data_IF_602680851883
#
_entry.id   IF_602680851883
#
_cell.length_a   1.000
_cell.length_b   1.000
_cell.length_c   1.000
_cell.angle_alpha   90.00
_cell.angle_beta   90.00
_cell.angle_gamma   90.00
#
_symmetry.space_group_name_H-M   'P 1'
#
loop_
_entity.id
_entity.type
_entity.pdbx_description
1 polymer ?
#
# COMPACT_ATOMS: atom_id res chain seq x y z
N UNK A 1 -23.64 2.17 -9.56
CA UNK A 1 -22.20 1.95 -8.72
C UNK A 1 -21.42 2.72 -9.91
N UNK A 2 -20.99 3.60 -9.18
CA UNK A 2 -19.76 4.49 -10.41
C UNK A 2 -18.49 3.53 -10.38
N UNK A 3 -17.94 3.86 -11.71
CA UNK A 3 -17.23 3.23 -12.16
C UNK A 3 -15.26 3.87 -11.69
N UNK A 4 -14.79 3.49 -11.03
CA UNK A 4 -13.65 4.55 -10.69
C UNK A 4 -12.54 4.82 -11.97
N UNK A 5 -12.53 6.09 -12.16
CA UNK A 5 -11.88 6.82 -13.03
C UNK A 5 -10.09 6.26 -12.98
N UNK A 6 -10.08 5.54 -14.22
CA UNK A 6 -8.77 5.35 -14.08
C UNK A 6 -7.53 7.04 -15.02
N UNK A 7 -6.38 6.64 -14.07
CA UNK A 7 -5.62 8.15 -14.40
C UNK A 7 -4.26 7.61 -15.34
N UNK A 8 -4.24 8.37 -16.01
CA UNK A 8 -2.80 8.23 -16.91
C UNK A 8 -1.86 9.25 -16.31
N UNK A 9 -0.93 9.36 -16.89
CA UNK A 9 0.46 10.53 -16.15
C UNK A 9 -0.07 11.80 -16.65
N UNK A 10 -1.05 11.97 -17.80
CA UNK A 10 -1.12 13.47 -18.22
C UNK A 10 -2.51 13.58 -17.12
N UNK A 11 -2.67 12.96 -16.09
CA UNK A 11 -3.95 13.46 -15.60
C UNK A 11 -3.43 13.48 -13.88
N UNK A 12 -1.57 13.39 -14.15
CA UNK A 12 -1.39 13.42 -12.48
C UNK A 12 -0.44 14.97 -12.20
N UNK A 13 -0.37 15.52 -10.91
CA UNK A 13 -0.02 16.72 -10.76
C UNK A 13 0.88 16.15 -9.38
N UNK A 14 1.53 16.85 -8.91
CA UNK A 14 2.30 16.83 -7.46
C UNK A 14 1.24 17.40 -6.29
N UNK A 15 1.32 17.18 -5.53
CA UNK A 15 0.36 17.13 -4.70
C UNK A 15 -1.04 16.81 -4.36
N UNK A 16 -0.77 15.94 -5.40
CA UNK A 16 -2.50 14.76 -5.85
C UNK A 16 -2.72 14.33 -4.90
N UNK A 17 -3.97 13.63 -4.21
CA UNK A 17 -4.26 13.15 -3.06
C UNK A 17 -5.46 11.88 -3.13
N UNK A 18 -5.17 10.33 -2.89
CA UNK A 18 -5.82 9.46 -2.63
C UNK A 18 -6.32 9.12 -1.68
N UNK A 19 -7.31 8.02 -1.57
CA UNK A 19 -7.86 7.49 -0.17
C UNK A 19 -8.51 6.50 -0.77
N UNK A 20 -7.86 5.20 -0.09
CA UNK A 20 -8.65 3.76 -0.55
C UNK A 20 -9.71 3.58 0.21
N UNK A 21 -10.57 2.51 -0.12
CA UNK A 21 -11.68 1.65 0.46
C UNK A 21 -10.53 1.03 1.82
N UNK A 22 -11.36 0.09 2.76
CA UNK A 22 -10.57 -0.30 4.28
C UNK A 22 -10.46 -1.51 4.31
N UNK A 23 -9.81 -2.05 4.75
CA UNK A 23 -9.51 -3.31 5.06
C UNK A 23 -9.50 -3.99 6.15
N UNK A 24 -10.10 -5.01 6.80
CA UNK A 24 -10.21 -5.41 8.30
C UNK A 24 -8.84 -6.05 8.53
N UNK A 25 -8.48 -6.19 9.44
CA UNK A 25 -7.29 -7.23 9.36
C UNK A 25 -7.10 -8.20 10.55
N UNK A 26 -8.14 -9.25 10.53
CA UNK A 26 -8.43 -10.21 10.85
C UNK A 26 -7.46 -11.45 11.84
N UNK A 27 -7.26 -11.71 12.61
CA UNK A 27 -6.36 -12.73 13.46
C UNK A 27 -6.48 -14.04 12.46
N UNK A 28 -7.08 -14.62 12.35
CA UNK A 28 -6.85 -15.91 11.79
C UNK A 28 -6.32 -15.63 10.01
N UNK A 29 -6.72 -14.25 9.82
CA UNK A 29 -5.86 -13.98 8.44
C UNK A 29 -4.02 -13.72 8.46
N UNK A 30 -4.14 -13.16 9.88
CA UNK A 30 -2.53 -12.76 10.27
C UNK A 30 -1.86 -14.20 10.76
N UNK A 31 -2.24 -15.13 11.24
CA UNK A 31 -1.82 -16.18 11.33
C UNK A 31 -1.50 -17.63 10.14
N UNK A 32 -2.64 -17.37 9.27
CA UNK A 32 -2.43 -17.97 7.76
C UNK A 32 -1.63 -17.89 7.04
N UNK A 33 -1.13 -15.80 6.49
CA UNK A 33 -0.48 -15.47 6.25
C UNK A 33 1.09 -15.50 6.43
N UNK A 34 1.65 -15.61 8.28
CA UNK A 34 2.19 -15.52 9.05
C UNK A 34 2.78 -17.35 8.54
N UNK A 35 1.87 -18.17 8.74
CA UNK A 35 2.67 -19.62 8.59
C UNK A 35 2.77 -20.08 7.15
N UNK A 36 2.85 -19.39 6.08
CA UNK A 36 3.21 -19.36 4.94
C UNK A 36 4.05 -18.66 4.63
N UNK A 37 4.31 -17.13 5.35
CA UNK A 37 5.67 -16.41 4.31
C UNK A 37 6.68 -16.17 5.42
N UNK A 38 5.99 -16.06 6.72
CA UNK A 38 6.98 -15.79 7.87
C UNK A 38 6.46 -16.29 9.35
N UNK A 39 6.71 -17.93 9.26
CA UNK A 39 6.23 -18.52 10.55
C UNK A 39 7.10 -18.46 11.56
N UNK A 40 7.14 -16.61 12.13
CA UNK A 40 7.65 -16.50 13.41
C UNK A 40 6.93 -16.64 14.69
N UNK A 41 6.73 -16.80 15.86
CA UNK A 41 6.14 -17.34 16.51
C UNK A 41 4.81 -16.03 17.23
N UNK A 42 5.55 -14.92 16.89
CA UNK A 42 4.66 -13.93 17.45
C UNK A 42 3.98 -13.40 16.00
N UNK A 43 3.65 -13.79 15.23
CA UNK A 43 2.77 -13.58 14.02
C UNK A 43 1.54 -14.70 14.06
N UNK A 44 2.23 -16.38 15.01
CA UNK A 44 1.36 -17.38 15.05
C UNK A 44 0.58 -17.68 16.05
N UNK A 45 0.80 -17.42 17.21
CA UNK A 45 0.26 -17.68 18.52
C UNK A 45 0.61 -16.53 19.85
N UNK A 46 -1.05 -16.29 19.89
CA UNK A 46 -1.15 -15.19 20.89
C UNK A 46 -0.30 -15.46 22.44
N UNK A 47 -0.13 -16.07 22.59
CA UNK A 47 0.94 -17.03 23.78
C UNK A 47 2.25 -16.43 23.99
N UNK A 48 2.90 -16.86 22.97
CA UNK A 48 3.92 -15.98 22.37
C UNK A 48 4.29 -14.80 22.26
N UNK A 49 3.48 -14.39 21.65
CA UNK A 49 3.24 -12.46 20.80
C UNK A 49 3.36 -11.84 22.05
N UNK A 50 2.35 -12.32 23.16
CA UNK A 50 2.58 -12.06 24.57
C UNK A 50 3.56 -11.38 25.18
N UNK A 51 4.11 -12.27 25.38
CA UNK A 51 5.60 -12.26 25.66
C UNK A 51 7.04 -11.88 25.08
N UNK A 52 6.61 -11.43 23.88
CA UNK A 52 7.56 -10.79 23.03
C UNK A 52 7.51 -9.23 22.90
N UNK A 53 8.47 -8.24 22.15
CA UNK A 53 8.17 -7.32 22.04
C UNK A 53 7.12 -6.77 21.48
N UNK A 54 6.54 -7.38 21.08
CA UNK A 54 5.02 -7.44 20.17
C UNK A 54 3.94 -6.89 21.51
N UNK A 55 4.58 -7.29 22.75
CA UNK A 55 3.43 -8.23 23.44
C UNK A 55 2.00 -7.92 23.13
N UNK A 56 1.92 -9.26 21.88
CA UNK A 56 0.45 -9.51 21.36
C UNK A 56 0.43 -9.51 19.86
N UNK A 57 -0.52 -10.35 19.58
CA UNK A 57 -0.22 -10.57 18.06
C UNK A 57 -0.34 -9.66 16.86
N UNK A 58 0.85 -9.12 16.49
CA UNK A 58 1.25 -8.83 15.49
C UNK A 58 1.20 -9.36 13.83
N UNK A 59 0.52 -8.78 13.08
CA UNK A 59 0.66 -9.04 11.80
C UNK A 59 2.02 -8.99 11.20
N UNK A 60 2.58 -9.87 10.21
CA UNK A 60 3.79 -9.96 9.54
C UNK A 60 3.82 -8.65 8.69
N UNK A 61 4.93 -7.78 8.96
CA UNK A 61 4.97 -6.57 8.23
C UNK A 61 4.98 -6.77 6.56
N UNK A 62 4.90 -8.26 6.19
CA UNK A 62 4.94 -8.38 4.68
C UNK A 62 3.30 -8.35 4.43
N UNK A 63 2.60 -9.27 5.36
CA UNK A 63 1.52 -9.27 5.25
C UNK A 63 0.60 -7.51 5.28
N UNK A 64 1.20 -6.99 6.30
CA UNK A 64 0.43 -5.11 6.16
C UNK A 64 0.92 -4.65 5.07
N UNK A 65 2.08 -4.77 4.03
CA UNK A 65 2.14 -4.40 2.78
C UNK A 65 1.54 -4.84 1.68
N UNK A 66 0.95 -6.90 1.71
CA UNK A 66 0.35 -6.76 0.99
C UNK A 66 -1.11 -6.40 1.32
N UNK A 67 -1.54 -5.88 2.41
CA UNK A 67 -2.88 -5.06 2.67
C UNK A 67 -3.08 -4.14 1.78
N UNK A 68 -1.61 -3.15 2.39
CA UNK A 68 -1.96 -1.89 1.40
C UNK A 68 -1.64 -2.03 -0.01
N UNK A 69 -0.70 -2.98 -0.50
CA UNK A 69 -0.97 -3.32 -2.25
C UNK A 69 -2.56 -3.63 -2.33
N UNK A 70 -3.45 -4.53 -2.00
CA UNK A 70 -4.56 -4.66 -2.15
C UNK A 70 -5.11 -3.68 -2.50
N UNK A 71 -5.19 -2.44 -1.32
CA UNK A 71 -5.87 -1.44 -1.13
C UNK A 71 -5.88 -0.30 -2.34
N UNK A 72 -4.75 -0.26 -2.96
CA UNK A 72 -3.65 0.70 -3.58
C UNK A 72 -4.77 0.03 -5.12
N UNK A 73 -4.55 -1.38 -5.50
CA UNK A 73 -4.65 -1.80 -6.72
C UNK A 73 -6.55 -1.52 -6.35
N UNK A 74 -7.14 -1.64 -5.81
CA UNK A 74 -8.79 -2.13 -5.72
C UNK A 74 -9.41 -0.52 -5.54
N UNK A 75 -8.28 0.68 -5.97
CA UNK A 75 -9.09 1.73 -5.76
C UNK A 75 -8.25 2.87 -5.30
N UNK A 76 -7.11 2.75 -4.47
CA UNK A 76 -6.48 3.49 -3.37
C UNK A 76 -5.18 4.50 -4.56
N UNK A 77 -5.22 3.80 -5.70
CA UNK A 77 -4.30 4.63 -6.69
C UNK A 77 -4.69 4.23 -8.29
N UNK A 78 -5.75 5.02 -8.94
CA UNK A 78 -6.41 4.17 -10.17
C UNK A 78 -6.10 4.64 -10.92
N UNK A 79 -4.05 4.30 -11.08
CA UNK A 79 -3.38 4.62 -12.87
C UNK A 79 -4.09 3.27 -13.61
N UNK A 80 -3.67 3.70 -14.97
CA UNK A 80 -4.68 3.29 -16.03
C UNK A 80 -3.92 1.90 -16.36
N UNK A 81 -3.11 2.05 -16.03
CA UNK A 81 -1.88 1.21 -16.68
C UNK A 81 -1.26 -0.78 -15.34
N UNK A 82 -2.08 -0.06 -14.36
CA UNK A 82 -2.00 -0.78 -12.99
C UNK A 82 -1.09 -0.41 -11.69
N UNK A 83 -0.42 -0.66 -10.97
CA UNK A 83 0.61 -0.21 -9.94
C UNK A 83 1.76 -1.01 -10.27
N UNK A 84 2.71 -0.79 -10.76
CA UNK A 84 4.09 -0.92 -11.69
C UNK A 84 5.47 -0.55 -10.93
N UNK A 85 6.10 -1.36 -9.76
CA UNK A 85 7.16 -0.28 -9.07
C UNK A 85 8.35 -1.20 -9.55
N UNK A 86 9.25 0.20 -9.32
CA UNK A 86 10.63 0.01 -9.63
C UNK A 86 11.87 -0.25 -8.58
N UNK A 87 11.12 0.16 -7.33
CA UNK A 87 12.18 0.69 -6.31
C UNK A 87 11.18 1.35 -4.83
N UNK A 88 12.00 1.85 -4.15
CA UNK A 88 11.11 2.65 -3.10
C UNK A 88 11.66 2.19 -1.42
N UNK A 89 11.14 2.83 -1.21
CA UNK A 89 11.01 2.73 0.96
C UNK A 89 9.59 2.08 1.62
N UNK A 90 10.51 1.51 2.34
CA UNK A 90 9.38 1.00 3.45
C UNK A 90 9.39 1.05 4.82
N UNK A 91 9.23 1.43 5.48
CA UNK A 91 9.01 1.58 7.07
C UNK A 91 7.08 0.64 7.94
N UNK A 92 7.34 0.18 9.08
CA UNK A 92 6.39 0.05 9.35
C UNK A 92 6.42 0.88 11.57
N UNK A 93 6.36 1.84 11.09
CA UNK A 93 6.21 2.48 12.19
C UNK A 93 5.23 1.95 13.52
N UNK A 94 4.42 1.21 13.33
CA UNK A 94 4.03 0.69 14.35
C UNK A 94 3.26 -0.40 13.89
N UNK A 95 2.95 -1.61 14.79
CA UNK A 95 2.64 -3.15 14.21
C UNK A 95 0.77 -2.85 14.24
N UNK A 96 1.05 -4.02 13.49
CA UNK A 96 -1.00 -3.95 12.79
C UNK A 96 -1.36 -5.02 13.80
N UNK A 97 -2.23 -5.01 13.89
CA UNK A 97 -3.12 -5.39 14.89
C UNK A 97 -4.66 -6.61 14.73
N UNK A 98 -4.61 -7.54 14.87
CA UNK A 98 -6.26 -8.10 15.03
C UNK A 98 -6.78 -7.34 15.15
N UNK A 99 -8.04 -6.72 14.47
CA UNK A 99 -9.14 -5.81 14.39
C UNK A 99 -9.13 -4.34 13.73
N UNK A 100 -7.71 -4.47 13.51
CA UNK A 100 -7.67 -3.16 13.21
C UNK A 100 -8.09 -2.93 11.88
N UNK A 101 -8.88 -1.51 11.21
CA UNK A 101 -9.25 -1.32 10.08
C UNK A 101 -8.17 -0.38 9.42
N UNK A 102 -7.88 -1.02 8.49
CA UNK A 102 -7.01 -0.22 7.53
C UNK A 102 -7.45 0.31 6.22
N UNK A 103 -7.00 1.40 5.99
CA UNK A 103 -6.99 2.60 4.74
C UNK A 103 -5.86 3.18 4.42
N UNK A 104 -5.69 3.30 3.16
CA UNK A 104 -4.39 4.47 2.62
C UNK A 104 -4.88 5.55 2.12
N UNK A 105 -3.89 6.32 2.43
CA UNK A 105 -3.57 7.67 1.99
C UNK A 105 -2.95 7.84 0.82
N UNK A 106 -2.65 8.58 -0.46
CA UNK A 106 -1.24 8.52 -0.76
C UNK A 106 -1.32 9.88 -1.45
N UNK A 107 0.35 10.39 -1.59
CA UNK A 107 0.05 11.75 -2.67
C UNK A 107 1.47 11.36 -3.19
N UNK A 108 1.31 12.31 -4.29
CA UNK A 108 2.11 12.69 -5.63
C UNK A 108 2.85 12.94 -4.84
N UNK A 109 4.21 12.82 -5.35
CA UNK A 109 5.43 13.57 -4.68
C UNK A 109 6.32 14.19 -5.77
N UNK A 110 6.70 13.11 -6.87
CA UNK A 110 7.30 13.83 -8.03
C UNK A 110 7.02 13.12 -9.21
N UNK A 111 7.10 13.52 -10.54
CA UNK A 111 6.68 13.10 -11.41
C UNK A 111 7.68 13.55 -12.46
N UNK A 112 8.17 12.46 -12.93
CA UNK A 112 9.70 12.88 -14.17
C UNK A 112 9.50 11.79 -15.26
N UNK A 113 8.93 12.65 -16.48
CA UNK A 113 8.52 12.40 -17.63
C UNK A 113 10.05 11.59 -18.27
N UNK A 114 9.78 10.42 -18.95
CA UNK A 114 10.89 9.88 -19.50
C UNK A 114 10.89 10.07 -20.60
N UNK A 115 12.52 10.77 -21.08
CA UNK A 115 13.52 11.29 -22.31
C UNK A 115 13.00 10.49 -23.81
N UNK A 116 13.22 9.19 -23.23
CA UNK A 116 13.74 8.20 -24.30
C UNK A 116 12.54 7.66 -24.10
N UNK A 117 11.25 7.18 -23.26
CA UNK A 117 9.95 6.73 -23.80
C UNK A 117 9.10 7.69 -23.32
N UNK A 118 8.67 8.90 -24.22
CA UNK A 118 8.14 9.59 -24.04
C UNK A 118 6.31 9.68 -23.86
N UNK A 119 6.01 8.15 -24.33
CA UNK A 119 4.58 7.86 -23.64
C UNK A 119 4.37 7.42 -22.06
N UNK A 120 5.52 7.30 -21.56
CA UNK A 120 5.81 7.37 -19.71
C UNK A 120 6.49 7.88 -18.85
N UNK A 121 6.17 7.81 -17.81
CA UNK A 121 7.20 8.90 -17.21
C UNK A 121 7.11 7.85 -15.60
N UNK A 122 8.17 8.79 -14.52
CA UNK A 122 8.30 8.04 -13.55
C UNK A 122 7.40 9.00 -12.45
N UNK A 123 6.68 8.19 -11.23
CA UNK A 123 5.71 8.91 -10.60
C UNK A 123 6.47 8.49 -9.06
N UNK A 124 7.01 9.52 -8.19
CA UNK A 124 6.99 9.23 -6.82
C UNK A 124 5.64 9.43 -6.32
N UNK A 125 5.55 8.37 -5.75
CA UNK A 125 4.25 8.35 -4.94
C UNK A 125 4.09 7.71 -3.26
N UNK A 126 3.84 8.64 -2.20
CA UNK A 126 4.40 8.50 -0.65
C UNK A 126 2.83 7.93 -0.53
N UNK A 127 2.62 6.89 -0.16
CA UNK A 127 1.62 5.72 0.12
C UNK A 127 1.48 5.82 1.99
N UNK A 128 0.47 6.21 3.07
CA UNK A 128 0.29 5.77 4.07
C UNK A 128 -0.68 5.34 4.70
N UNK A 129 -0.21 3.87 5.24
CA UNK A 129 -1.53 3.07 5.69
C UNK A 129 -1.88 3.64 7.26
N UNK A 130 -2.96 3.85 7.31
CA UNK A 130 -3.32 4.16 8.82
C UNK A 130 -4.45 3.10 9.77
N UNK A 131 -4.18 2.77 10.79
CA UNK A 131 -5.32 2.20 11.30
C UNK A 131 -6.86 3.07 11.81
N UNK A 132 -7.46 2.55 12.75
CA UNK A 132 -8.86 3.11 13.02
C UNK A 132 -8.54 4.21 14.03
N UNK A 133 -7.32 4.75 14.92
CA UNK A 133 -6.92 5.78 15.65
C UNK A 133 -5.96 6.68 14.51
N UNK A 134 -6.00 6.66 13.64
CA UNK A 134 -5.24 7.51 12.58
C UNK A 134 -3.69 7.28 13.14
N UNK A 135 -3.59 6.49 13.45
CA UNK A 135 -1.56 5.81 13.58
C UNK A 135 -1.16 4.95 12.10
N UNK A 136 -0.37 5.43 12.06
CA UNK A 136 0.34 4.96 10.99
C UNK A 136 1.08 3.67 11.30
N UNK A 137 0.46 2.54 10.58
CA UNK A 137 0.98 1.56 10.47
C UNK A 137 2.07 0.71 9.16
N UNK A 138 2.62 1.56 8.30
CA UNK A 138 2.93 1.41 6.84
C UNK A 138 3.05 2.90 6.26
N UNK A 139 4.52 2.97 6.16
CA UNK A 139 4.94 3.92 4.90
C UNK A 139 5.68 3.02 3.65
N UNK A 140 4.92 3.54 2.62
CA UNK A 140 5.74 3.57 1.52
C UNK A 140 6.10 4.37 0.80
N UNK A 141 7.14 4.77 0.61
CA UNK A 141 7.72 5.79 -0.91
C UNK A 141 8.33 5.03 -2.13
N UNK A 142 7.43 4.86 -3.21
CA UNK A 142 7.72 4.40 -4.15
C UNK A 142 7.89 4.85 -5.51
N UNK A 143 8.50 4.07 -6.42
CA UNK A 143 8.59 5.03 -7.81
C UNK A 143 7.77 4.07 -8.65
N UNK A 144 7.12 4.60 -9.51
CA UNK A 144 6.06 4.00 -10.39
C UNK A 144 6.25 4.69 -11.60
N UNK A 145 5.55 3.27 -12.69
CA UNK A 145 6.04 3.84 -14.30
C UNK A 145 4.27 3.61 -14.27
N UNK A 146 4.32 4.93 -14.67
CA UNK A 146 3.01 5.22 -15.38
C UNK A 146 2.73 5.81 -17.17
N UNK A 147 1.97 5.18 -17.65
CA UNK A 147 1.81 5.37 -19.16
C UNK A 147 1.24 6.45 -19.44
N UNK A 148 1.25 7.29 -20.27
CA UNK A 148 0.59 8.85 -21.30
C UNK A 148 -0.96 8.00 -21.60
N UNK A 149 -1.97 8.64 -21.65
CA UNK A 149 -2.92 8.06 -22.63
C UNK A 149 -2.92 7.65 -24.33
N UNK A 150 -3.03 6.62 -24.64
CA UNK A 150 -2.87 6.57 -25.85
C UNK A 150 -3.26 7.34 -26.96
N UNK A 151 -2.56 7.69 -27.70
CA UNK A 151 -2.55 9.01 -29.17
C UNK A 151 -3.80 7.77 -29.80
N UNK A 152 -4.84 8.85 -30.04
CA UNK A 152 -5.03 8.98 -31.20
C UNK A 152 -6.12 7.93 -31.70
N UNK A 153 -7.18 7.89 -31.55
CA UNK A 153 -7.62 6.62 -32.59
C UNK A 153 -9.21 7.64 -32.04
#
# INVERSE_FOLDING_TARGET
MSEVQQLYLDDLHVGQRFTSGSYLMEAARIKEFAAEFDPQPFHLDEAAAEASVFRGLAASGWHTAAVAMRLLVAGGLPFANGIIGFGGEIAWPKPTRPGDTLQVESEIIEITPSRSKPQQGIVTVRSTMFNQDREAVYLLTAKLLVLRRPRGK
#
